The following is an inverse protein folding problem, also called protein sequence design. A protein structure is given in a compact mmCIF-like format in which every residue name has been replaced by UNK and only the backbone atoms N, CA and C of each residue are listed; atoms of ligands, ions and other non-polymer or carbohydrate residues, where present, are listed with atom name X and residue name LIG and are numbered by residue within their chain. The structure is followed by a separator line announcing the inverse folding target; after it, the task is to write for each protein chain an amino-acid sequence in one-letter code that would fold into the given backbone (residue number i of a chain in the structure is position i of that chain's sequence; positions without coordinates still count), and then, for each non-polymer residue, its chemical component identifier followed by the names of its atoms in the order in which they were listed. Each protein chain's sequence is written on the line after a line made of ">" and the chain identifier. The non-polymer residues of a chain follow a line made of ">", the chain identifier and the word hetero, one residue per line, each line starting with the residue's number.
data_IF_529304669967
#
_entry.id   IF_529304669967
#
_cell.length_a   1.000
_cell.length_b   1.000
_cell.length_c   1.000
_cell.angle_alpha   90.00
_cell.angle_beta   90.00
_cell.angle_gamma   90.00
#
_symmetry.space_group_name_H-M   'P 1'
#
loop_
_entity.id
_entity.type
_entity.pdbx_description
1 polymer ?
#
# COMPACT_ATOMS: atom_id res chain seq x y z
N UNK A 1 6.19 7.72 0.73
CA UNK A 1 4.96 7.00 0.69
C UNK A 1 4.22 7.75 0.93
N UNK A 2 3.06 7.82 0.36
CA UNK A 2 1.93 8.59 -0.17
C UNK A 2 0.62 7.89 -0.49
N UNK A 3 -0.17 8.09 0.35
CA UNK A 3 -1.32 6.92 0.12
C UNK A 3 -2.52 7.52 -0.31
N UNK A 4 -4.27 7.04 -0.85
CA UNK A 4 -5.30 7.77 -1.03
C UNK A 4 -6.03 6.45 -1.29
N UNK A 5 -7.37 6.57 -0.28
CA UNK A 5 -8.20 5.51 -0.26
C UNK A 5 -9.56 6.52 -0.46
N UNK A 6 -9.99 5.32 -1.14
CA UNK A 6 -11.84 5.57 -1.53
C UNK A 6 -12.49 5.12 -1.19
N UNK A 7 -13.36 5.82 -0.44
CA UNK A 7 -14.46 4.70 0.53
C UNK A 7 -15.98 4.13 -0.44
N UNK A 8 -15.64 5.25 -1.06
CA UNK A 8 -16.83 4.88 -2.44
C UNK A 8 -16.60 3.41 -3.13
N UNK A 9 -15.24 3.55 -3.50
CA UNK A 9 -14.90 2.13 -4.46
C UNK A 9 -14.01 1.41 -3.37
N UNK A 10 -13.84 1.60 -2.17
CA UNK A 10 -12.86 0.37 -1.44
C UNK A 10 -11.74 0.73 -2.22
N UNK A 11 -10.93 1.73 -2.69
CA UNK A 11 -10.03 1.43 -3.57
C UNK A 11 -8.82 2.07 -2.98
N UNK A 12 -7.75 1.35 -2.24
CA UNK A 12 -6.72 2.05 -1.48
C UNK A 12 -5.67 2.19 -3.17
N UNK A 13 -4.70 3.24 -3.00
CA UNK A 13 -3.37 3.30 -3.83
C UNK A 13 -2.43 3.81 -2.84
N UNK A 14 -1.65 3.07 -2.80
CA UNK A 14 0.05 3.34 -2.01
C UNK A 14 0.94 3.67 -3.29
N UNK A 15 1.28 5.05 -3.22
CA UNK A 15 2.20 5.24 -3.89
C UNK A 15 3.60 5.31 -3.33
N UNK A 16 4.44 3.95 -3.47
CA UNK A 16 5.85 3.78 -2.72
C UNK A 16 6.96 4.83 -3.80
N UNK A 17 7.92 5.13 -3.28
CA UNK A 17 9.00 5.44 -4.00
C UNK A 17 9.85 4.77 -5.20
N UNK A 18 9.25 3.63 -5.12
CA UNK A 18 10.00 2.60 -6.28
C UNK A 18 9.00 1.81 -6.72
N UNK A 19 7.69 1.69 -6.05
CA UNK A 19 6.47 0.19 -6.79
C UNK A 19 5.25 1.17 -5.76
N UNK A 20 4.38 1.29 -6.98
CA UNK A 20 2.76 1.53 -6.41
C UNK A 20 2.08 0.71 -6.13
N UNK A 21 1.62 0.52 -5.32
CA UNK A 21 0.74 -0.76 -4.87
C UNK A 21 -0.84 -0.24 -5.13
N UNK A 22 -1.45 -0.86 -5.39
CA UNK A 22 -3.10 -0.24 -6.19
C UNK A 22 -3.67 -1.96 -5.37
N UNK A 23 -4.72 -1.79 -4.24
CA UNK A 23 -5.90 -2.62 -3.65
C UNK A 23 -7.27 -2.20 -4.08
N UNK A 24 -7.92 -2.88 -4.50
CA UNK A 24 -9.63 -3.26 -4.76
C UNK A 24 -10.44 -3.56 -4.00
N UNK A 25 -11.27 -3.41 -3.44
CA UNK A 25 -12.43 -3.67 -2.03
C UNK A 25 -11.76 -3.99 -0.90
N UNK A 26 -10.51 -3.04 -0.48
CA UNK A 26 -10.22 -2.70 0.98
C UNK A 26 -11.06 -2.42 2.05
N UNK A 27 -11.18 -2.70 3.23
CA UNK A 27 -11.92 -2.09 4.28
C UNK A 27 -10.98 -1.52 4.92
N UNK A 28 -11.62 -0.25 5.59
CA UNK A 28 -11.09 0.77 6.17
C UNK A 28 -10.04 -0.03 7.27
N UNK A 29 -10.49 -0.96 8.15
CA UNK A 29 -9.32 -1.87 9.37
C UNK A 29 -8.46 -2.57 8.22
N UNK A 30 -8.57 -3.00 7.49
CA UNK A 30 -7.16 -3.39 6.58
C UNK A 30 -6.08 -2.58 5.61
N UNK A 31 -6.77 -1.04 5.95
CA UNK A 31 -5.46 0.05 5.04
C UNK A 31 -4.46 -0.03 6.20
N UNK A 32 -4.56 -0.06 7.10
CA UNK A 32 -3.26 0.17 8.44
C UNK A 32 -2.39 -0.90 8.28
N UNK A 33 -2.27 -2.35 7.91
CA UNK A 33 -2.13 -3.51 7.59
C UNK A 33 -1.34 -3.45 6.07
N UNK A 34 -2.30 -3.13 5.33
CA UNK A 34 -1.50 -2.90 3.91
C UNK A 34 -0.66 -1.88 3.55
N UNK A 35 -0.53 -0.55 4.44
CA UNK A 35 0.28 0.33 4.60
C UNK A 35 1.66 -0.44 5.12
N UNK A 36 1.13 -1.39 6.01
CA UNK A 36 2.72 -1.43 6.77
C UNK A 36 2.81 -2.77 5.54
N UNK A 37 2.23 -3.39 5.49
CA UNK A 37 2.84 -4.58 4.29
C UNK A 37 3.53 -3.79 2.94
N UNK A 38 2.68 -2.76 2.56
CA UNK A 38 3.63 -2.30 1.26
C UNK A 38 4.95 -1.59 1.65
N UNK A 39 5.09 -0.73 3.12
CA UNK A 39 6.70 -0.46 3.58
C UNK A 39 7.43 -1.87 3.66
N UNK A 40 7.12 -2.79 4.13
CA UNK A 40 7.67 -3.88 4.16
C UNK A 40 8.07 -4.09 2.72
N UNK A 41 7.32 -4.64 1.63
CA UNK A 41 8.07 -5.28 0.44
C UNK A 41 9.06 -3.92 0.04
N UNK A 42 8.60 -2.40 -0.08
CA UNK A 42 9.49 -1.53 0.05
C UNK A 42 11.10 -1.87 0.52
N UNK A 43 10.67 -1.59 1.63
CA UNK A 43 12.35 -2.08 2.26
C UNK A 43 12.78 -3.67 2.12
N UNK A 44 12.21 -4.69 1.61
CA UNK A 44 12.74 -5.99 1.17
C UNK A 44 12.96 -5.72 -0.06
N UNK A 45 12.50 -4.92 -1.02
CA UNK A 45 13.40 -4.63 -1.90
C UNK A 45 15.10 -3.71 -2.01
N UNK A 46 14.98 -3.19 -1.55
CA UNK A 46 16.38 -2.89 -1.18
C UNK A 46 17.42 -3.90 -0.52
N UNK A 47 16.74 -5.17 0.02
CA UNK A 47 17.46 -6.14 1.15
C UNK A 47 18.14 -7.26 0.29
N UNK A 48 17.84 -7.50 -1.32
CA UNK A 48 18.54 -8.31 -2.33
C UNK A 48 19.75 -7.42 -2.45
N UNK A 49 20.57 -7.85 -1.77
CA UNK A 49 22.29 -7.40 -2.00
C UNK A 49 22.59 -8.71 -1.98
#
# INVERSE_FOLDING_TARGET
>A
MGWKYSTITKTLTIFGKHMTHVFDKVLESEIDQLLVDAKFKEALWRTKR
#
